data_IF_392971796694
#
_entry.id   IF_392971796694
#
_cell.length_a   1.000
_cell.length_b   1.000
_cell.length_c   1.000
_cell.angle_alpha   90.00
_cell.angle_beta   90.00
_cell.angle_gamma   90.00
#
_symmetry.space_group_name_H-M   'P 1'
#
loop_
_entity.id
_entity.type
_entity.pdbx_description
1 polymer ?
#
# COMPACT_ATOMS: atom_id res chain seq x y z
N UNK A 1 31.95 -3.87 -8.22
CA UNK A 1 31.91 -5.14 -7.14
C UNK A 1 31.98 -4.33 -5.91
N UNK A 2 32.87 -3.79 -5.13
CA UNK A 2 32.81 -2.95 -4.42
C UNK A 2 31.74 -2.26 -3.57
N UNK A 3 31.76 -1.39 -4.87
CA UNK A 3 30.91 -0.31 -5.08
C UNK A 3 29.05 -0.02 -5.08
N UNK A 4 29.06 -1.54 -5.80
CA UNK A 4 27.37 -1.82 -6.05
C UNK A 4 26.93 -2.46 -4.44
N UNK A 5 27.79 -3.29 -3.99
CA UNK A 5 27.46 -3.22 -2.25
C UNK A 5 26.64 -2.24 -1.28
N UNK A 6 27.56 -0.98 -1.64
CA UNK A 6 26.94 0.24 -1.25
C UNK A 6 25.79 1.08 -1.10
N UNK A 7 24.65 0.45 -2.54
CA UNK A 7 23.55 0.84 -2.95
C UNK A 7 22.34 0.10 -2.72
N UNK A 8 21.57 0.33 -1.71
CA UNK A 8 20.21 -0.52 -1.76
C UNK A 8 18.84 0.04 -2.91
N UNK A 9 18.91 -1.40 -3.48
CA UNK A 9 17.30 -1.33 -4.64
C UNK A 9 16.45 -1.52 -3.97
N UNK A 10 15.30 -1.39 -4.59
CA UNK A 10 14.14 -1.96 -4.11
C UNK A 10 12.95 -2.10 -5.63
N UNK A 11 12.57 -3.27 -5.49
CA UNK A 11 11.04 -3.12 -6.92
C UNK A 11 10.08 -3.39 -5.90
N UNK A 12 8.74 -2.82 -6.21
CA UNK A 12 7.80 -3.13 -6.45
C UNK A 12 6.68 -3.81 -7.84
N UNK A 13 6.37 -4.49 -7.85
CA UNK A 13 5.40 -4.94 -8.73
C UNK A 13 4.19 -6.20 -7.83
N UNK A 14 3.11 -5.46 -8.74
CA UNK A 14 1.77 -6.23 -8.76
C UNK A 14 1.83 -7.16 -9.57
N UNK A 15 1.94 -8.54 -9.71
CA UNK A 15 2.27 -9.59 -10.75
C UNK A 15 1.09 -10.12 -10.95
N UNK A 16 -0.33 -10.04 -10.76
CA UNK A 16 -1.59 -9.82 -11.25
C UNK A 16 -1.46 -11.42 -11.00
N UNK A 17 -2.34 -12.28 -9.75
CA UNK A 17 -2.96 -13.27 -9.76
C UNK A 17 -3.28 -14.18 -10.77
N UNK A 18 -2.59 -15.74 -10.96
CA UNK A 18 -3.18 -16.04 -12.16
C UNK A 18 -5.16 -16.36 -12.02
N UNK A 19 -5.90 -16.21 -10.97
CA UNK A 19 -6.98 -16.20 -10.57
C UNK A 19 -7.76 -15.06 -11.04
N UNK A 20 -7.16 -13.98 -11.00
CA UNK A 20 -7.26 -12.73 -11.11
C UNK A 20 -7.33 -12.31 -12.99
N UNK A 21 -6.49 -13.05 -13.29
CA UNK A 21 -6.12 -12.88 -14.92
C UNK A 21 -7.50 -13.50 -15.81
N UNK A 22 -8.03 -12.95 -16.75
CA UNK A 22 -8.85 -13.50 -17.12
C UNK A 22 -8.41 -13.31 -18.45
N UNK A 23 -8.72 -14.80 -19.38
CA UNK A 23 -8.14 -14.77 -21.00
C UNK A 23 -9.47 -14.65 -21.93
N UNK A 24 -10.80 -15.15 -21.41
CA UNK A 24 -12.22 -14.77 -22.07
C UNK A 24 -12.69 -14.43 -21.15
N UNK A 25 -14.07 -14.03 -20.92
CA UNK A 25 -15.24 -13.93 -19.74
C UNK A 25 -15.50 -14.69 -18.64
N UNK A 26 -15.05 -16.08 -19.17
CA UNK A 26 -15.50 -17.32 -18.07
C UNK A 26 -14.19 -18.09 -17.69
N UNK A 27 -12.90 -17.92 -18.13
CA UNK A 27 -11.88 -18.42 -17.77
C UNK A 27 -10.90 -17.79 -17.52
N UNK A 28 -9.83 -18.11 -16.42
CA UNK A 28 -8.83 -17.25 -15.81
C UNK A 28 -7.75 -18.26 -16.21
N UNK A 29 -6.30 -17.29 -16.38
CA UNK A 29 -5.03 -18.05 -16.53
C UNK A 29 -4.76 -19.07 -15.56
N UNK A 30 -4.85 -19.07 -14.39
CA UNK A 30 -5.21 -19.75 -13.28
C UNK A 30 -5.79 -21.53 -13.86
N UNK A 31 -6.66 -21.74 -14.62
CA UNK A 31 -7.28 -23.10 -15.28
C UNK A 31 -6.41 -23.31 -16.36
N UNK A 32 -5.02 -22.83 -16.72
CA UNK A 32 -3.93 -23.42 -17.30
C UNK A 32 -2.83 -23.33 -17.36
N UNK A 33 -2.38 -24.76 -16.25
CA UNK A 33 -0.94 -24.33 -15.68
C UNK A 33 -0.13 -24.03 -16.56
N UNK A 34 0.32 -24.31 -17.55
CA UNK A 34 1.32 -24.01 -19.06
C UNK A 34 1.66 -22.31 -18.94
N UNK A 35 -0.04 -21.94 -18.84
CA UNK A 35 -0.23 -20.53 -19.16
C UNK A 35 0.66 -19.78 -17.98
N UNK A 36 -0.35 -20.37 -17.07
CA UNK A 36 0.71 -19.43 -15.51
C UNK A 36 1.69 -19.66 -15.28
N UNK A 37 2.25 -20.47 -15.66
CA UNK A 37 4.01 -21.37 -14.99
C UNK A 37 4.55 -20.55 -15.67
N UNK A 38 4.48 -20.61 -17.60
CA UNK A 38 5.21 -19.96 -18.73
C UNK A 38 5.39 -18.28 -17.83
N UNK A 39 4.54 -17.52 -17.85
CA UNK A 39 4.35 -16.51 -17.17
C UNK A 39 5.00 -16.11 -15.83
N UNK A 40 4.95 -16.99 -15.26
CA UNK A 40 5.50 -16.81 -13.48
C UNK A 40 6.85 -16.97 -13.82
N UNK A 41 7.27 -17.75 -14.30
CA UNK A 41 9.25 -17.96 -14.90
C UNK A 41 9.71 -17.10 -15.27
N UNK A 42 9.07 -16.14 -16.75
CA UNK A 42 9.32 -14.89 -17.16
C UNK A 42 9.53 -13.75 -16.12
N UNK A 43 8.56 -13.79 -14.95
CA UNK A 43 8.52 -12.63 -14.11
C UNK A 43 9.62 -13.11 -12.73
N UNK A 44 9.71 -14.14 -12.55
CA UNK A 44 10.97 -14.87 -11.88
C UNK A 44 12.35 -14.17 -12.15
N UNK A 45 12.76 -14.98 -13.77
CA UNK A 45 13.80 -14.48 -14.39
C UNK A 45 13.79 -12.70 -14.52
N UNK A 46 13.06 -11.94 -14.93
CA UNK A 46 13.34 -10.37 -14.52
C UNK A 46 13.60 -10.16 -13.18
N UNK A 47 12.97 -10.76 -12.32
CA UNK A 47 13.41 -9.98 -10.51
C UNK A 47 14.96 -10.48 -10.70
N UNK A 48 15.61 -11.68 -11.20
CA UNK A 48 16.62 -12.48 -10.93
C UNK A 48 17.97 -11.50 -11.41
N UNK A 49 17.34 -10.96 -12.93
CA UNK A 49 18.22 -10.11 -14.00
C UNK A 49 18.39 -8.88 -13.07
N UNK A 50 17.22 -8.06 -12.74
CA UNK A 50 17.40 -6.95 -12.20
C UNK A 50 18.27 -7.28 -10.73
N UNK A 51 17.81 -8.13 -9.64
CA UNK A 51 18.48 -8.26 -8.07
C UNK A 51 18.76 -7.16 -7.42
N UNK A 52 17.80 -6.90 -7.26
CA UNK A 52 17.15 -5.23 -6.57
C UNK A 52 17.26 -6.48 -4.80
N UNK A 53 18.02 -5.54 -4.41
CA UNK A 53 18.14 -5.92 -2.90
C UNK A 53 17.18 -6.19 -2.05
N UNK A 54 15.84 -5.20 -2.17
CA UNK A 54 14.30 -5.58 -1.51
C UNK A 54 13.37 -6.06 -3.35
N UNK A 55 12.78 -6.77 -2.73
CA UNK A 55 11.76 -7.31 -3.99
C UNK A 55 10.29 -7.18 -3.02
N UNK A 56 9.31 -6.61 -3.14
CA UNK A 56 7.41 -7.02 -3.05
C UNK A 56 6.73 -6.87 -3.75
N UNK A 57 6.19 -8.21 -4.12
CA UNK A 57 5.13 -8.67 -4.89
C UNK A 57 3.72 -7.92 -3.69
N UNK A 58 2.71 -7.71 -5.33
CA UNK A 58 1.25 -8.01 -4.24
C UNK A 58 0.64 -8.66 -5.90
N UNK A 59 -0.41 -9.38 -5.42
CA UNK A 59 -1.69 -9.89 -5.97
C UNK A 59 -0.74 -11.66 -5.97
N UNK A 60 0.17 -12.17 -5.67
CA UNK A 60 1.31 -13.37 -5.20
C UNK A 60 -0.19 -14.27 -4.79
N UNK A 61 -0.14 -15.57 -5.72
CA UNK A 61 -0.84 -16.25 -5.41
C UNK A 61 -0.61 -17.30 -4.72
N UNK A 62 -0.80 -17.04 -3.77
CA UNK A 62 -0.60 -17.89 -2.38
C UNK A 62 -1.33 -18.89 -2.04
N UNK A 63 -2.38 -19.47 -2.61
CA UNK A 63 -3.35 -20.84 -2.71
C UNK A 63 -3.27 -21.49 -3.57
N UNK A 64 -1.48 -21.31 -4.60
CA UNK A 64 -1.10 -22.87 -5.40
C UNK A 64 0.31 -22.87 -4.74
N UNK A 65 0.16 -24.44 -4.22
CA UNK A 65 1.10 -24.68 -3.92
C UNK A 65 2.37 -24.89 -4.37
N UNK A 66 2.62 -25.16 -5.71
CA UNK A 66 3.16 -25.20 -7.14
C UNK A 66 4.07 -23.93 -7.17
N UNK A 67 3.54 -22.82 -7.79
CA UNK A 67 3.51 -21.26 -7.68
C UNK A 67 4.42 -20.75 -6.78
N UNK A 68 3.79 -21.34 -5.63
CA UNK A 68 4.74 -20.69 -4.01
C UNK A 68 6.17 -21.64 -4.27
N UNK A 69 6.24 -22.47 -4.22
CA UNK A 69 6.80 -23.50 -3.87
C UNK A 69 8.21 -22.82 -4.89
N UNK A 70 7.76 -22.57 -6.63
CA UNK A 70 8.90 -22.29 -7.33
C UNK A 70 9.54 -20.55 -6.86
N UNK A 71 8.75 -19.86 -6.72
CA UNK A 71 9.23 -18.41 -6.02
C UNK A 71 10.13 -18.85 -4.90
N UNK A 72 9.40 -19.24 -3.84
CA UNK A 72 10.68 -19.77 -2.94
C UNK A 72 11.99 -20.33 -3.40
N UNK A 73 12.11 -20.92 -4.17
CA UNK A 73 12.78 -22.12 -4.25
C UNK A 73 14.13 -20.79 -5.12
N UNK A 74 13.60 -20.86 -6.22
CA UNK A 74 14.10 -19.48 -7.24
C UNK A 74 14.74 -18.30 -6.46
N UNK A 75 14.15 -17.80 -5.49
CA UNK A 75 14.39 -16.64 -4.83
C UNK A 75 15.51 -17.31 -3.60
N UNK A 76 15.22 -18.49 -2.80
CA UNK A 76 16.59 -18.71 -1.79
C UNK A 76 17.62 -19.38 -2.61
N UNK A 77 17.43 -19.86 -3.73
CA UNK A 77 18.69 -20.38 -4.60
C UNK A 77 19.64 -18.94 -4.68
N UNK A 78 18.75 -17.78 -5.44
CA UNK A 78 19.20 -16.89 -5.90
C UNK A 78 19.93 -15.70 -4.22
N UNK A 79 19.48 -16.24 -2.71
CA UNK A 79 20.23 -15.77 -2.24
C UNK A 79 19.01 -14.49 -1.64
N UNK A 80 18.14 -14.66 -1.51
CA UNK A 80 16.97 -13.86 -0.97
C UNK A 80 16.27 -14.84 0.73
N UNK A 81 15.77 -13.93 1.13
CA UNK A 81 14.84 -14.59 2.66
C UNK A 81 13.61 -13.78 1.82
N UNK A 82 12.51 -15.05 1.99
CA UNK A 82 11.34 -14.78 1.91
C UNK A 82 10.05 -15.10 2.93
N UNK A 83 9.12 -13.67 2.54
CA UNK A 83 8.13 -13.71 3.75
C UNK A 83 7.15 -14.07 2.65
N UNK A 84 5.95 -14.42 3.04
CA UNK A 84 4.56 -14.65 2.32
C UNK A 84 3.34 -13.96 3.26
N UNK A 85 2.33 -13.22 2.79
CA UNK A 85 1.03 -13.20 3.66
C UNK A 85 -0.19 -13.17 2.85
N UNK A 86 -0.71 -14.31 3.22
CA UNK A 86 -2.46 -14.56 2.36
C UNK A 86 -3.03 -13.23 2.86
N UNK A 87 -4.39 -12.90 2.40
CA UNK A 87 -5.19 -12.20 2.62
C UNK A 87 -6.22 -13.14 3.75
N UNK A 88 -6.57 -12.18 4.69
CA UNK A 88 -7.70 -13.20 5.57
C UNK A 88 -8.86 -13.36 5.19
N UNK A 89 -9.22 -12.99 3.61
CA UNK A 89 -10.56 -13.25 3.19
C UNK A 89 -10.71 -14.52 2.50
N UNK A 90 -9.84 -15.58 2.56
CA UNK A 90 -9.44 -16.64 1.64
C UNK A 90 -9.64 -16.22 -0.05
N UNK A 91 -9.29 -15.11 -0.37
CA UNK A 91 -9.54 -14.50 -1.87
C UNK A 91 -8.29 -15.24 -2.80
N UNK A 92 -7.26 -15.99 -2.41
CA UNK A 92 -6.16 -16.65 -2.94
C UNK A 92 -5.09 -16.38 -3.34
N UNK A 93 -5.00 -14.70 -2.76
CA UNK A 93 -3.75 -13.87 -3.13
C UNK A 93 -3.38 -13.17 -1.96
N UNK A 94 -2.01 -12.75 -2.10
CA UNK A 94 -1.63 -11.87 -0.77
C UNK A 94 -0.59 -11.27 -1.24
N UNK A 95 0.99 -11.34 -0.34
CA UNK A 95 2.03 -10.69 -0.99
C UNK A 95 3.02 -10.68 -0.81
N UNK A 96 4.10 -10.84 -1.34
CA UNK A 96 5.60 -11.53 -1.13
C UNK A 96 6.30 -10.41 -0.99
N UNK A 97 7.54 -10.47 0.11
CA UNK A 97 8.13 -9.52 0.21
C UNK A 97 9.72 -10.70 0.51
N UNK A 98 10.74 -10.35 -0.33
CA UNK A 98 11.98 -11.17 -0.61
C UNK A 98 12.96 -9.86 -0.32
N UNK A 99 13.82 -10.28 0.82
CA UNK A 99 15.11 -9.33 0.64
C UNK A 99 16.90 -10.42 0.61
N UNK A 100 17.64 -9.53 0.60
CA UNK A 100 19.31 -10.45 -0.27
C UNK A 100 19.73 -10.51 1.23
N UNK A 101 20.28 -11.86 1.34
CA UNK A 101 21.27 -11.78 2.39
C UNK A 101 22.41 -11.24 2.60
N UNK A 102 23.28 -10.86 1.44
CA UNK A 102 24.47 -10.01 1.70
C UNK A 102 24.43 -8.56 1.63
N UNK A 103 23.36 -7.56 1.85
CA UNK A 103 22.26 -6.54 2.26
C UNK A 103 21.89 -6.15 3.13
N UNK A 104 20.97 -7.40 3.64
CA UNK A 104 20.41 -7.31 5.09
C UNK A 104 20.26 -8.75 5.90
N UNK A 105 20.43 -8.03 7.41
CA UNK A 105 19.88 -8.94 8.83
C UNK A 105 18.88 -9.08 8.82
N UNK A 106 18.01 -10.05 8.82
CA UNK A 106 16.92 -9.68 9.80
C UNK A 106 16.57 -9.51 10.84
N UNK A 107 15.96 -8.58 11.41
CA UNK A 107 15.88 -8.19 12.86
C UNK A 107 14.08 -8.68 13.20
N UNK A 108 13.59 -8.56 12.67
CA UNK A 108 11.95 -8.67 13.22
C UNK A 108 11.13 -8.86 11.77
N UNK A 109 9.72 -9.75 11.77
CA UNK A 109 8.73 -9.27 10.67
C UNK A 109 7.62 -9.51 11.45
N UNK A 110 6.90 -8.78 10.99
CA UNK A 110 5.55 -8.38 11.79
C UNK A 110 4.24 -8.16 10.26
N UNK A 111 3.11 -9.34 10.76
CA UNK A 111 2.03 -8.92 9.97
C UNK A 111 1.40 -8.26 10.39
N UNK A 112 0.71 -7.23 9.66
CA UNK A 112 -0.52 -6.76 9.67
C UNK A 112 -2.19 -6.78 9.08
N UNK A 113 -2.46 -7.46 9.63
CA UNK A 113 -3.82 -8.12 9.56
C UNK A 113 -4.91 -6.62 9.28
N UNK A 114 -5.80 -6.51 8.51
CA UNK A 114 -6.72 -5.29 8.70
C UNK A 114 -7.92 -5.81 9.68
N UNK A 115 -8.47 -6.70 9.12
CA UNK A 115 -9.36 -7.52 9.53
C UNK A 115 -10.59 -6.29 9.33
N UNK A 116 -11.04 -5.59 7.73
CA UNK A 116 -11.90 -5.07 7.80
C UNK A 116 -12.24 -5.01 6.53
N UNK A 117 -13.09 -3.90 6.05
CA UNK A 117 -14.08 -3.97 4.97
C UNK A 117 -12.35 -4.12 3.66
N UNK A 118 -12.49 -5.15 2.98
CA UNK A 118 -11.56 -5.66 1.70
C UNK A 118 -10.91 -6.70 2.41
N UNK A 119 -10.54 -6.75 3.44
CA UNK A 119 -9.73 -7.81 4.67
C UNK A 119 -8.20 -7.70 3.42
N UNK A 120 -7.50 -6.47 3.43
CA UNK A 120 -6.30 -6.15 3.07
C UNK A 120 -5.47 -7.04 3.78
N UNK A 121 -3.60 -7.05 3.67
CA UNK A 121 -2.86 -7.08 4.87
C UNK A 121 -1.52 -6.15 4.39
N UNK A 122 -0.50 -5.97 5.32
CA UNK A 122 0.49 -5.16 5.22
C UNK A 122 1.75 -6.54 5.75
N UNK A 123 2.62 -6.00 5.26
CA UNK A 123 4.35 -6.96 5.61
C UNK A 123 5.07 -5.90 6.66
N UNK A 124 5.63 -5.56 7.58
CA UNK A 124 6.54 -5.25 8.04
C UNK A 124 7.29 -5.73 8.65
N UNK A 125 8.78 -5.33 7.86
CA UNK A 125 9.87 -5.95 8.00
C UNK A 125 11.15 -5.20 8.46
N UNK A 126 11.94 -5.69 9.49
CA UNK A 126 12.85 -5.01 10.50
C UNK A 126 14.06 -5.57 9.80
N UNK A 127 14.95 -4.71 9.19
CA UNK A 127 16.29 -5.10 8.87
C UNK A 127 17.31 -4.30 9.26
N UNK A 128 18.85 -4.89 10.13
CA UNK A 128 19.90 -4.27 9.50
C UNK A 128 20.82 -4.12 8.21
N UNK A 129 21.51 -3.53 7.51
CA UNK A 129 21.93 -3.21 6.57
C UNK A 129 23.37 -4.06 7.13
N UNK A 130 24.09 -5.08 5.95
CA UNK A 130 25.22 -5.65 6.30
C UNK A 130 26.09 -5.07 5.42
N UNK A 131 26.40 -3.43 6.26
CA UNK A 131 27.39 -2.86 5.15
C UNK A 131 28.91 -3.20 5.10
N UNK A 132 30.03 -3.79 4.25
CA UNK A 132 31.05 -4.30 4.36
C UNK A 132 31.93 -2.93 4.71
N UNK A 133 32.67 -3.45 5.69
CA UNK A 133 33.78 -2.57 6.31
C UNK A 133 34.17 -1.15 5.83
N UNK A 134 34.60 -1.65 4.59
CA UNK A 134 34.70 -0.49 3.12
C UNK A 134 34.04 0.39 2.92
N UNK A 135 32.85 0.55 2.68
CA UNK A 135 32.06 1.24 2.28
C UNK A 135 31.57 2.44 3.74
N UNK A 136 32.16 2.19 4.90
CA UNK A 136 31.93 3.29 5.83
C UNK A 136 33.50 3.99 6.08
N UNK A 137 33.39 5.16 5.83
CA UNK A 137 34.22 6.07 6.13
C UNK A 137 34.22 6.66 7.37
N UNK A 138 32.95 6.36 7.93
CA UNK A 138 32.94 6.90 9.68
C UNK A 138 33.48 5.67 10.78
N UNK A 139 33.81 6.25 11.69
CA UNK A 139 35.20 5.58 12.93
C UNK A 139 33.27 5.63 13.64
N UNK A 140 32.00 5.84 13.40
CA UNK A 140 31.16 5.22 14.18
C UNK A 140 29.99 3.93 13.99
N UNK A 141 30.52 2.73 14.66
CA UNK A 141 29.91 1.78 14.53
C UNK A 141 28.24 1.93 14.92
N UNK A 142 27.51 2.68 13.82
CA UNK A 142 26.32 2.68 13.87
C UNK A 142 25.83 1.64 13.05
N UNK A 143 25.27 0.78 13.92
CA UNK A 143 24.42 -0.28 13.22
C UNK A 143 23.18 0.28 12.02
N UNK A 144 23.45 0.56 10.84
CA UNK A 144 22.21 1.12 10.55
C UNK A 144 20.89 0.26 9.98
N UNK A 145 19.56 0.24 10.42
CA UNK A 145 18.61 -0.44 10.21
C UNK A 145 17.74 0.67 9.45
N UNK A 146 16.55 -0.37 8.95
CA UNK A 146 15.33 0.19 7.92
C UNK A 146 14.04 -0.64 8.44
N UNK A 147 12.78 -0.39 8.17
CA UNK A 147 11.73 -0.49 7.89
C UNK A 147 10.81 -0.64 6.50
N UNK A 148 10.61 -1.91 6.55
CA UNK A 148 10.23 -2.19 4.95
C UNK A 148 8.81 -2.62 4.88
N UNK A 149 7.72 -1.99 4.31
CA UNK A 149 6.51 -2.49 4.27
C UNK A 149 6.19 -2.39 3.15
N UNK A 150 5.56 -3.50 2.75
CA UNK A 150 4.76 -3.99 1.14
C UNK A 150 3.08 -3.99 1.92
N UNK A 151 2.67 -3.64 1.08
CA UNK A 151 1.07 -3.56 1.15
C UNK A 151 0.16 -3.70 -0.75
N UNK A 152 -0.57 -4.25 -0.13
CA UNK A 152 -1.70 -4.10 -1.31
C UNK A 152 -3.85 -3.37 -1.07
N UNK A 153 -3.29 -2.18 -1.62
CA UNK A 153 -4.47 -1.24 -1.13
C UNK A 153 -5.84 -1.67 -1.44
N UNK A 154 -7.06 -1.22 -1.09
CA UNK A 154 -8.65 -1.54 -1.74
C UNK A 154 -8.78 -1.21 -3.12
N UNK A 155 -9.09 -1.78 -3.93
CA UNK A 155 -9.27 -1.53 -5.62
C UNK A 155 -10.44 -0.29 -5.36
N UNK A 156 -10.13 0.67 -6.40
CA UNK A 156 -11.36 1.98 -6.53
C UNK A 156 -12.62 1.28 -7.26
N UNK A 157 -13.22 0.84 -6.93
CA UNK A 157 -14.53 0.34 -7.65
C UNK A 157 -15.32 1.56 -7.96
N UNK A 158 -15.58 2.22 -6.94
CA UNK A 158 -16.18 4.07 -6.71
C UNK A 158 -15.10 4.57 -5.83
N UNK A 159 -15.29 5.56 -6.07
CA UNK A 159 -14.76 6.99 -5.20
C UNK A 159 -15.42 7.28 -3.90
N UNK A 160 -16.76 5.97 -3.42
CA UNK A 160 -16.29 6.31 -1.57
C UNK A 160 -15.48 5.20 -1.05
N UNK A 161 -15.13 4.31 -1.90
CA UNK A 161 -13.90 3.51 -1.14
C UNK A 161 -12.60 4.17 -1.03
N UNK A 162 -12.47 5.81 -0.83
CA UNK A 162 -11.43 6.20 -0.70
C UNK A 162 -11.29 6.84 0.76
N UNK A 163 -12.04 6.66 1.16
CA UNK A 163 -12.16 6.78 2.52
C UNK A 163 -11.21 5.48 3.21
N UNK A 164 -11.68 3.93 2.75
CA UNK A 164 -11.05 2.83 3.04
C UNK A 164 -9.96 2.89 3.06
N UNK A 165 -9.64 3.08 1.88
CA UNK A 165 -8.18 3.44 1.38
C UNK A 165 -7.38 4.02 2.53
N UNK A 166 -7.58 5.55 2.47
CA UNK A 166 -7.27 6.41 3.52
C UNK A 166 -7.08 5.35 4.78
N UNK A 167 -8.04 5.21 5.39
CA UNK A 167 -7.78 4.51 6.75
C UNK A 167 -7.41 3.14 6.65
N UNK A 168 -6.85 2.34 5.49
CA UNK A 168 -5.77 1.69 5.83
C UNK A 168 -4.35 1.85 5.79
N UNK A 169 -4.05 3.27 5.08
CA UNK A 169 -2.43 3.84 5.20
C UNK A 169 -2.44 3.83 6.86
N UNK A 170 -3.67 4.61 7.30
CA UNK A 170 -3.18 5.28 8.67
C UNK A 170 -3.19 4.19 9.55
N UNK A 171 -3.52 3.09 9.86
CA UNK A 171 -3.47 1.59 10.00
C UNK A 171 -2.55 1.39 9.83
N UNK A 172 -1.50 1.39 9.09
CA UNK A 172 -0.29 0.69 8.37
C UNK A 172 0.83 1.80 9.30
N UNK A 173 0.57 3.15 9.23
CA UNK A 173 1.07 4.56 9.85
C UNK A 173 1.13 4.42 11.33
N UNK A 174 0.12 3.90 11.96
CA UNK A 174 0.00 3.75 13.26
C UNK A 174 0.62 2.75 13.96
N UNK A 175 0.81 1.29 12.82
CA UNK A 175 1.15 0.02 13.20
C UNK A 175 2.91 0.73 13.74
N UNK A 176 3.44 1.10 12.27
CA UNK A 176 5.12 1.98 11.95
C UNK A 176 5.16 2.42 13.41
N UNK A 177 4.77 3.75 13.40
CA UNK A 177 4.76 4.46 14.79
C UNK A 177 4.56 3.84 16.14
N UNK A 178 3.73 3.25 16.48
CA UNK A 178 3.68 1.95 17.51
C UNK A 178 5.32 1.35 17.97
N UNK A 179 5.77 0.26 16.53
CA UNK A 179 6.70 -0.61 16.34
C UNK A 179 8.04 0.40 16.58
N UNK A 180 8.28 1.82 15.93
CA UNK A 180 8.97 2.32 16.54
C UNK A 180 9.35 2.68 17.88
N UNK A 181 8.55 3.08 18.49
CA UNK A 181 8.40 3.41 19.70
C UNK A 181 8.28 2.70 20.46
N UNK A 182 7.78 0.81 20.72
CA UNK A 182 8.07 0.33 21.33
C UNK A 182 9.79 -0.77 21.30
N UNK A 183 10.15 -0.38 20.02
CA UNK A 183 11.33 -0.62 19.79
C UNK A 183 12.76 0.34 19.79
N UNK A 184 12.16 1.58 20.31
CA UNK A 184 13.43 2.57 20.29
C UNK A 184 14.14 3.19 19.26
N UNK A 185 13.20 2.92 17.92
CA UNK A 185 13.54 3.26 16.66
C UNK A 185 13.17 4.86 15.98
N UNK A 186 13.12 5.25 16.66
CA UNK A 186 12.59 6.85 16.39
C UNK A 186 13.81 7.58 15.37
N UNK A 187 14.66 7.07 15.36
CA UNK A 187 15.63 7.60 14.11
C UNK A 187 15.51 6.68 12.92
N UNK A 188 14.88 5.91 12.75
CA UNK A 188 14.84 4.63 11.48
C UNK A 188 14.25 4.79 10.59
N UNK A 189 14.91 4.79 8.86
CA UNK A 189 13.85 5.29 7.89
C UNK A 189 12.91 3.81 7.90
N UNK A 190 12.24 4.52 6.87
CA UNK A 190 11.15 3.58 6.45
C UNK A 190 10.60 4.17 5.05
N UNK A 191 10.77 2.57 4.21
CA UNK A 191 10.00 2.19 3.11
C UNK A 191 9.14 1.83 2.81
N UNK A 192 7.63 2.52 2.33
CA UNK A 192 6.94 1.73 1.94
C UNK A 192 6.66 1.22 0.52
N UNK A 193 6.22 0.34 -0.03
CA UNK A 193 5.83 -0.06 -1.04
C UNK A 193 4.61 -0.92 -1.63
N UNK A 194 4.34 -0.81 -2.41
CA UNK A 194 3.02 -1.41 -3.30
C UNK A 194 2.15 -0.61 -4.09
N UNK A 195 1.30 -1.35 -3.77
CA UNK A 195 0.25 -1.20 -4.93
C UNK A 195 -1.02 -0.19 -4.05
N UNK A 196 -0.42 1.10 -4.10
CA UNK A 196 -1.87 2.38 -3.27
C UNK A 196 -3.15 2.20 -4.10
N UNK A 197 -3.14 1.81 -4.90
CA UNK A 197 -4.40 1.99 -5.54
C UNK A 197 -5.12 3.05 -5.23
N UNK A 198 -4.23 4.11 -5.77
CA UNK A 198 -4.44 5.42 -5.37
C UNK A 198 -3.79 6.59 -6.05
N UNK A 199 -3.80 7.17 -6.91
CA UNK A 199 -2.67 7.92 -8.31
C UNK A 199 -2.75 9.11 -6.95
N UNK A 200 -1.80 9.71 -7.68
CA UNK A 200 -0.87 11.11 -7.37
C UNK A 200 -1.85 12.50 -6.91
N UNK A 201 -3.35 12.62 -7.66
CA UNK A 201 -4.40 13.23 -7.07
C UNK A 201 -4.90 12.76 -5.60
N UNK A 202 -5.01 11.76 -5.42
CA UNK A 202 -5.59 10.72 -4.66
C UNK A 202 -5.04 11.19 -2.95
N UNK A 203 -6.34 11.10 -2.26
CA UNK A 203 -5.98 11.19 -0.89
C UNK A 203 -5.07 10.68 -0.30
N UNK A 204 -4.76 9.48 -0.41
CA UNK A 204 -3.85 8.45 -0.06
C UNK A 204 -2.42 9.20 -0.38
N UNK A 205 -1.91 9.58 -1.51
CA UNK A 205 -0.64 10.09 -2.23
C UNK A 205 -0.77 11.63 -1.03
N UNK A 206 -1.49 12.14 -1.27
CA UNK A 206 -1.39 13.93 -0.08
C UNK A 206 -1.64 13.54 1.65
N UNK A 207 -1.98 12.23 1.74
CA UNK A 207 -2.04 12.24 2.97
C UNK A 207 -0.39 11.50 3.17
N UNK A 208 0.40 10.26 2.44
CA UNK A 208 1.52 10.06 2.74
C UNK A 208 2.65 11.16 2.71
N UNK A 209 2.47 12.34 1.77
CA UNK A 209 3.18 13.43 1.49
C UNK A 209 2.60 14.42 2.87
N UNK A 210 1.50 14.26 3.45
CA UNK A 210 1.65 15.12 4.65
C UNK A 210 2.35 14.40 6.40
N UNK A 211 2.89 13.33 5.63
CA UNK A 211 3.25 12.34 6.70
C UNK A 211 5.13 12.70 6.37
N UNK A 212 5.50 13.19 5.71
CA UNK A 212 7.26 13.48 5.62
C UNK A 212 7.68 12.38 4.70
N UNK A 213 6.87 11.55 3.81
CA UNK A 213 6.80 10.49 2.88
C UNK A 213 7.61 11.26 1.38
N UNK A 214 8.51 10.73 0.69
CA UNK A 214 8.70 11.27 -0.49
C UNK A 214 9.02 10.22 -1.43
N UNK A 215 7.83 9.96 -2.64
CA UNK A 215 7.96 8.99 -3.46
C UNK A 215 9.44 9.38 -4.38
N UNK A 216 10.22 8.29 -4.20
CA UNK A 216 11.38 7.43 -4.88
C UNK A 216 11.14 7.86 -6.37
N UNK A 217 9.86 7.61 -7.31
CA UNK A 217 9.42 7.90 -8.47
C UNK A 217 9.41 9.25 -9.10
N UNK A 218 8.90 10.25 -8.13
CA UNK A 218 9.14 11.68 -7.90
C UNK A 218 10.34 12.65 -8.01
N UNK A 219 11.13 11.72 -7.08
CA UNK A 219 12.45 12.25 -6.78
C UNK A 219 13.32 11.86 -8.35
N UNK A 220 13.14 10.53 -8.79
CA UNK A 220 14.08 10.39 -9.96
C UNK A 220 13.63 11.01 -11.18
N UNK A 221 12.57 11.36 -11.39
CA UNK A 221 12.39 12.26 -12.85
C UNK A 221 12.10 13.86 -12.16
N UNK A 222 12.49 14.04 -11.30
CA UNK A 222 12.20 15.67 -10.73
C UNK A 222 10.91 16.14 -10.58
N UNK A 223 9.51 15.49 -10.39
CA UNK A 223 8.54 15.66 -10.18
C UNK A 223 7.90 16.59 -9.02
N UNK A 224 7.18 17.29 -9.43
CA UNK A 224 6.58 18.03 -8.70
C UNK A 224 5.13 17.10 -8.03
N UNK A 225 4.68 18.44 -7.10
CA UNK A 225 3.04 17.62 -6.54
C UNK A 225 1.90 18.53 -7.27
N UNK A 226 2.64 19.18 -8.37
CA UNK A 226 1.13 19.90 -9.52
C UNK A 226 0.60 18.77 -10.65
N UNK A 227 -0.69 19.59 -10.51
CA UNK A 227 -1.75 18.42 -11.57
C UNK A 227 -0.56 18.33 -13.15
N UNK A 228 -0.38 18.63 -13.03
CA UNK A 228 0.96 18.80 -14.93
C UNK A 228 1.48 17.71 -14.71
N UNK A 229 2.40 17.50 -13.31
CA UNK A 229 3.10 15.83 -13.41
C UNK A 229 2.21 14.56 -12.66
N UNK A 230 0.85 14.60 -12.49
CA UNK A 230 -0.23 13.96 -12.31
C UNK A 230 -0.48 12.61 -12.56
N UNK A 231 -0.01 12.84 -14.06
CA UNK A 231 -0.33 12.26 -14.78
C UNK A 231 0.74 11.16 -15.70
N UNK A 232 1.97 11.56 -15.53
CA UNK A 232 2.76 11.07 -15.81
C UNK A 232 3.17 9.63 -15.38
N UNK A 233 2.90 9.43 -14.29
CA UNK A 233 3.33 8.18 -14.19
C UNK A 233 2.54 6.97 -14.42
N UNK A 234 2.95 6.05 -14.41
CA UNK A 234 2.37 4.83 -15.13
C UNK A 234 2.67 3.52 -14.87
N UNK A 235 2.19 3.03 -13.88
CA UNK A 235 2.47 1.36 -13.20
C UNK A 235 1.97 0.41 -13.95
N UNK A 236 0.62 0.22 -14.05
CA UNK A 236 0.02 -0.86 -14.77
C UNK A 236 -1.57 -0.27 -15.47
N UNK A 237 -1.60 -1.71 -16.51
CA UNK A 237 -3.04 -1.27 -16.67
C UNK A 237 -4.25 -2.39 -16.13
N UNK A 238 -5.22 -1.75 -15.44
CA UNK A 238 -5.85 -2.52 -14.47
C UNK A 238 -6.83 -3.53 -15.23
N UNK A 239 -7.51 -4.37 -14.56
CA UNK A 239 -8.74 -5.35 -14.83
C UNK A 239 -9.82 -4.62 -15.92
N UNK A 240 -9.85 -3.01 -15.67
CA UNK A 240 -11.04 -2.08 -16.58
C UNK A 240 -10.12 -1.86 -17.84
N UNK A 241 -8.90 -2.04 -18.12
CA UNK A 241 -8.31 -1.69 -19.12
C UNK A 241 -7.62 -0.09 -18.93
N UNK A 242 -7.60 0.21 -18.11
CA UNK A 242 -7.42 1.73 -17.51
C UNK A 242 -5.77 1.36 -17.49
N UNK A 243 -4.92 2.60 -18.11
CA UNK A 243 -3.74 3.16 -17.48
C UNK A 243 -3.35 4.07 -16.49
N UNK A 244 -2.71 3.09 -15.18
CA UNK A 244 -2.91 3.74 -13.79
C UNK A 244 -1.50 3.94 -13.28
N UNK A 245 -1.41 4.88 -12.36
CA UNK A 245 0.08 5.18 -12.02
C UNK A 245 -0.03 5.28 -10.61
N UNK A 246 -0.22 3.89 -9.59
CA UNK A 246 -0.57 3.32 -7.94
C UNK A 246 0.19 2.59 -7.45
N UNK A 247 1.30 2.02 -8.05
CA UNK A 247 2.47 1.72 -7.14
C UNK A 247 3.62 2.60 -6.93
N UNK A 248 3.69 2.23 -5.83
CA UNK A 248 4.77 3.71 -5.16
C UNK A 248 5.60 3.01 -4.18
N UNK A 249 7.02 3.50 -4.40
CA UNK A 249 7.91 3.46 -3.26
C UNK A 249 8.37 5.01 -2.47
N UNK A 250 7.53 4.75 -1.56
CA UNK A 250 7.66 5.80 -0.48
C UNK A 250 8.85 5.57 0.51
N UNK A 251 9.60 7.21 0.56
CA UNK A 251 10.89 6.83 1.41
C UNK A 251 10.51 8.23 2.27
N UNK A 252 10.48 7.86 4.25
CA UNK A 252 10.92 8.57 4.93
C UNK A 252 12.13 8.66 5.79
N UNK A 253 12.96 9.93 6.11
CA UNK A 253 13.65 9.66 6.75
C UNK A 253 13.35 10.70 7.94
N UNK A 254 13.29 10.10 8.98
CA UNK A 254 12.79 11.01 10.41
C UNK A 254 13.42 11.87 11.02
N UNK A 255 14.12 12.65 9.96
CA UNK A 255 14.44 13.85 10.58
C UNK A 255 13.98 15.00 10.50
N UNK A 256 13.02 14.99 9.84
CA UNK A 256 12.40 15.87 9.56
C UNK A 256 10.57 15.96 10.60
N UNK A 257 10.81 16.99 11.26
CA UNK A 257 9.22 17.08 12.26
C UNK A 257 8.14 16.88 11.11
N UNK A 258 7.03 15.85 11.68
CA UNK A 258 6.01 15.60 11.04
C UNK A 258 4.70 15.99 11.88
N UNK A 259 3.42 16.27 11.32
CA UNK A 259 2.11 16.54 11.79
C UNK A 259 1.52 15.46 12.74
N UNK A 260 0.95 15.49 14.04
CA UNK A 260 0.57 14.42 14.19
C UNK A 260 -0.17 13.66 12.99
N UNK A 261 0.00 12.31 13.67
CA UNK A 261 -0.74 11.56 12.70
C UNK A 261 -2.26 11.41 12.15
N UNK A 262 -3.00 11.40 13.21
CA UNK A 262 -4.34 11.73 13.59
C UNK A 262 -4.92 12.81 13.12
N UNK A 263 -4.64 13.93 13.57
CA UNK A 263 -4.57 15.74 12.93
C UNK A 263 -4.65 15.32 10.93
N UNK A 264 -3.59 14.52 10.59
CA UNK A 264 -3.29 14.73 9.21
C UNK A 264 -4.17 13.76 8.34
N UNK A 265 -4.42 12.49 9.25
CA UNK A 265 -5.62 11.71 8.66
C UNK A 265 -7.16 12.38 8.95
N UNK A 266 -7.45 12.87 9.79
CA UNK A 266 -8.74 13.68 9.90
C UNK A 266 -8.82 14.88 8.77
N UNK A 267 -7.95 15.50 8.72
CA UNK A 267 -7.97 16.64 7.69
C UNK A 267 -8.01 16.49 6.18
N UNK A 268 -7.50 15.20 6.07
CA UNK A 268 -7.57 13.49 4.91
C UNK A 268 -9.40 13.34 4.78
N UNK A 269 -9.86 13.06 5.67
CA UNK A 269 -10.94 12.11 5.58
C UNK A 269 -11.48 13.19 5.75
N UNK A 270 -11.84 14.38 6.40
CA UNK A 270 -12.70 15.48 6.17
C UNK A 270 -12.44 16.10 4.70
N UNK A 271 -11.55 16.02 3.76
CA UNK A 271 -11.43 16.91 2.46
C UNK A 271 -12.30 15.88 1.44
N UNK A 272 -12.16 14.42 1.81
CA UNK A 272 -13.03 13.92 1.06
C UNK A 272 -14.63 14.08 1.19
N UNK A 273 -14.98 13.52 2.77
CA UNK A 273 -16.50 14.07 2.99
C UNK A 273 -16.83 15.27 2.48
N UNK A 274 -16.35 16.30 2.68
CA UNK A 274 -16.61 17.80 2.00
C UNK A 274 -16.60 17.91 0.36
N UNK A 275 -15.87 16.90 -0.66
CA UNK A 275 -16.00 16.85 -1.93
C UNK A 275 -17.40 15.94 -1.92
N UNK A 276 -17.79 15.04 -1.56
CA UNK A 276 -18.66 14.28 -1.52
C UNK A 276 -19.92 14.53 -1.08
N UNK A 277 -20.02 16.13 -0.10
CA UNK A 277 -21.11 16.35 0.49
C UNK A 277 -21.37 17.48 -0.60
N UNK A 278 -20.57 18.28 -1.53
CA UNK A 278 -20.47 19.36 -2.40
C UNK A 278 -21.23 18.48 -3.55
N UNK A 279 -20.81 17.44 -3.84
CA UNK A 279 -21.19 16.76 -5.30
C UNK A 279 -22.98 16.74 -5.17
N UNK A 280 -23.14 16.09 -3.51
CA UNK A 280 -24.36 15.37 -3.22
C UNK A 280 -25.28 16.80 -3.50
N UNK A 281 -24.48 18.05 -3.30
CA UNK A 281 -25.48 18.98 -2.75
C UNK A 281 -26.19 19.67 -4.19
N UNK A 282 -25.13 19.84 -4.98
CA UNK A 282 -25.51 20.07 -6.47
C UNK A 282 -26.74 19.42 -6.78
N UNK A 283 -26.44 18.18 -6.48
CA UNK A 283 -27.34 17.05 -6.83
C UNK A 283 -29.25 17.22 -6.34
N UNK A 284 -28.91 17.56 -5.20
CA UNK A 284 -30.43 17.90 -4.66
C UNK A 284 -30.28 18.97 -3.73
N UNK A 285 -31.57 19.86 -4.07
CA UNK A 285 -31.74 21.18 -3.11
C UNK A 285 -33.14 21.03 -2.73
N UNK A 286 -34.04 21.46 -1.48
CA UNK A 286 -33.17 21.48 -0.07
C UNK A 286 -33.98 20.32 0.70
N UNK A 287 -32.98 20.16 1.78
CA UNK A 287 -33.73 20.02 3.32
C UNK A 287 -32.85 18.70 4.07
N UNK A 288 -31.83 20.06 4.91
CA UNK A 288 -31.14 19.23 5.65
C UNK A 288 -29.97 20.72 6.00
N UNK A 289 -30.24 21.58 6.55
CA UNK A 289 -29.47 22.45 7.30
C UNK A 289 -29.32 21.98 8.78
N UNK A 290 -30.42 21.42 8.98
CA UNK A 290 -30.30 21.11 10.52
C UNK A 290 -29.51 19.92 10.70
N UNK A 291 -28.80 19.34 10.39
CA UNK A 291 -27.97 18.00 10.79
C UNK A 291 -26.47 18.45 10.89
N UNK A 292 -25.94 19.22 10.08
CA UNK A 292 -24.43 19.77 10.33
C UNK A 292 -24.16 20.71 11.04
N UNK A 293 -25.13 21.46 11.94
CA UNK A 293 -24.69 21.85 12.84
C UNK A 293 -24.70 21.14 14.50
N UNK A 294 -24.80 20.01 14.42
CA UNK A 294 -24.94 19.01 15.57
C UNK A 294 -23.65 18.41 15.20
N UNK A 295 -23.20 18.00 14.26
CA UNK A 295 -21.73 17.64 13.69
C UNK A 295 -20.73 18.34 13.86
N UNK A 296 -20.52 20.10 13.80
CA UNK A 296 -19.76 20.74 13.81
C UNK A 296 -19.46 20.69 15.56
N UNK A 297 -20.69 20.73 16.55
CA UNK A 297 -20.47 20.43 17.76
C UNK A 297 -19.92 19.33 18.32
N UNK A 298 -20.00 18.45 17.71
CA UNK A 298 -19.62 16.63 18.24
C UNK A 298 -18.19 16.62 17.94
N UNK A 299 -17.40 17.37 16.67
CA UNK A 299 -16.43 16.78 16.48
C UNK A 299 -15.20 18.23 17.21
N UNK A 300 -15.89 19.15 17.42
CA UNK A 300 -15.34 20.17 18.03
C UNK A 300 -14.65 20.12 20.05
N UNK A 301 -16.12 19.24 20.10
CA UNK A 301 -16.25 18.86 22.14
C UNK A 301 -15.05 17.80 22.30
N UNK A 302 -14.58 17.05 21.44
CA UNK A 302 -13.62 15.93 21.30
C UNK A 302 -14.64 14.50 22.03
N UNK A 303 -16.14 14.38 21.52
CA UNK A 303 -16.80 13.14 21.96
C UNK A 303 -16.75 11.83 21.22
N UNK A 304 -15.52 11.07 22.20
CA UNK A 304 -15.00 10.14 21.52
C UNK A 304 -15.39 8.49 21.21
N UNK A 305 -16.82 8.79 20.31
CA UNK A 305 -17.78 7.96 19.24
C UNK A 305 -17.65 7.18 18.69
N UNK A 306 -16.91 6.46 17.97
CA UNK A 306 -16.50 5.77 16.73
C UNK A 306 -16.93 6.44 15.42
N UNK A 307 -16.04 7.20 14.44
CA UNK A 307 -16.17 7.73 13.38
C UNK A 307 -16.99 6.48 12.30
N UNK A 308 -16.11 5.18 12.22
CA UNK A 308 -16.85 4.42 12.03
C UNK A 308 -18.29 3.78 11.79
N UNK A 309 -18.59 4.03 13.28
CA UNK A 309 -20.38 3.66 13.37
C UNK A 309 -20.95 4.98 12.87
N UNK A 310 -20.25 5.99 12.29
CA UNK A 310 -21.05 6.79 11.58
C UNK A 310 -21.09 7.24 10.47
N UNK A 311 -19.94 6.44 9.81
CA UNK A 311 -19.82 5.67 8.36
C UNK A 311 -21.23 5.22 8.03
N UNK A 312 -21.36 3.65 8.92
CA UNK A 312 -22.29 3.26 8.94
C UNK A 312 -23.51 3.56 8.93
N UNK A 313 -23.85 4.76 9.87
CA UNK A 313 -25.19 6.00 9.79
C UNK A 313 -25.36 6.25 8.58
N UNK A 314 -24.48 6.82 7.99
CA UNK A 314 -24.63 7.64 6.73
C UNK A 314 -25.09 6.68 5.72
N UNK A 315 -23.92 5.56 5.61
CA UNK A 315 -24.22 4.56 4.41
C UNK A 315 -25.93 4.19 4.63
N UNK A 316 -26.58 4.23 5.30
CA UNK A 316 -27.96 3.70 5.49
C UNK A 316 -29.05 5.11 5.23
N UNK A 317 -28.54 6.25 5.56
CA UNK A 317 -29.00 7.41 4.75
C UNK A 317 -28.91 7.16 3.17
N UNK A 318 -28.06 6.56 2.21
CA UNK A 318 -27.86 7.15 1.15
C UNK A 318 -28.64 5.43 1.10
N UNK A 319 -28.73 4.57 1.50
CA UNK A 319 -29.59 3.06 1.31
C UNK A 319 -31.07 2.95 0.85
N UNK A 320 -31.60 4.21 1.92
CA UNK A 320 -33.40 4.16 2.36
C UNK A 320 -33.72 4.73 0.68
N UNK A 321 -33.21 4.69 -0.53
CA UNK A 321 -34.05 5.25 -1.62
C UNK A 321 -33.84 3.98 -2.79
N UNK A 322 -33.36 2.95 -2.74
CA UNK A 322 -33.50 1.96 -3.75
C UNK A 322 -34.53 0.68 -3.38
N UNK A 323 -35.57 1.16 -3.24
CA UNK A 323 -36.72 0.32 -3.47
C UNK A 323 -38.52 0.53 -3.47
N UNK A 324 -37.94 0.11 -5.29
CA UNK A 324 -39.47 -0.46 -5.44
C UNK A 324 -39.31 -0.09 -7.16
N UNK A 325 -38.37 -0.79 -8.22
CA UNK A 325 -39.66 -1.40 -9.44
C UNK A 325 -39.45 -2.46 -9.24
N UNK A 326 -40.15 -3.65 -9.39
CA UNK A 326 -40.93 -4.66 -10.28
C UNK A 326 -40.63 -4.95 -10.96
N UNK A 327 -40.44 -6.05 -11.61
CA UNK A 327 -40.66 -6.83 -12.69
C UNK A 327 -39.39 -6.56 -14.08
N UNK A 328 -39.27 -8.00 -14.54
CA UNK A 328 -38.52 -8.94 -15.67
C UNK A 328 -37.34 -9.17 -15.75
#
# INVERSE_FOLDING_TARGET
MADELCHISCTTFNILAPIYKRLDKQVCESDFRAFWLSRNQMILEWLLMERTSIICLQEFWTGNEELVHMYEDKLCDAGYFTFQLARTNNRGDGLLMAVHKDYFRILNYRELLFNDFGDRVAQLLHVQLTIPSSCSNRKNDTRQELLIVNTHLLFPHNSSLSIARLHQVYKILQYVETYQRENKLGGVPVVLSGDWNGSKRGRVYKFLRSQGFASSYDIAHKYTDSDDDAHRWVSHRNHRGNICGVDFIWLRNPNEPTKPLKTSWAEAAFGIIKVVLINSFFSFFPFKLFSLQFFLILVHDGVQSDLVSLFFLFSSVLHIDSGYVSDM
#
